data_IF_349027144579
#
_entry.id   IF_349027144579
#
_cell.length_a   1.000
_cell.length_b   1.000
_cell.length_c   1.000
_cell.angle_alpha   90.00
_cell.angle_beta   90.00
_cell.angle_gamma   90.00
#
_symmetry.space_group_name_H-M   'P 1'
#
loop_
_entity.id
_entity.type
_entity.pdbx_description
1 polymer ?
#
# COMPACT_ATOMS: atom_id res chain seq x y z
N UNK A 1 12.65 -29.36 -1.75
CA UNK A 1 11.67 -29.52 -2.76
C UNK A 1 11.52 -27.96 -3.32
N UNK A 2 11.54 -28.04 -4.86
CA UNK A 2 11.60 -26.71 -5.78
C UNK A 2 10.26 -26.68 -5.93
N UNK A 3 9.59 -25.45 -5.74
CA UNK A 3 7.69 -25.21 -5.77
C UNK A 3 7.81 -25.35 -7.62
N UNK A 4 6.38 -25.80 -7.69
CA UNK A 4 5.87 -25.99 -8.53
C UNK A 4 4.81 -24.39 -9.30
N UNK A 5 4.92 -24.22 -10.82
CA UNK A 5 4.66 -22.91 -11.12
C UNK A 5 2.89 -22.18 -10.71
N UNK A 6 2.02 -23.12 -10.25
CA UNK A 6 0.91 -22.99 -9.01
C UNK A 6 1.39 -22.06 -8.01
N UNK A 7 2.35 -22.99 -7.62
CA UNK A 7 2.69 -22.47 -5.84
C UNK A 7 3.31 -21.12 -6.18
N UNK A 8 4.30 -21.09 -7.58
CA UNK A 8 4.98 -19.52 -7.54
C UNK A 8 4.12 -18.26 -7.92
N UNK A 9 2.84 -18.87 -8.66
CA UNK A 9 2.00 -17.56 -9.32
C UNK A 9 0.74 -17.32 -7.70
N UNK A 10 0.59 -18.17 -6.66
CA UNK A 10 0.07 -18.17 -5.49
C UNK A 10 1.17 -17.15 -4.72
N UNK A 11 1.89 -17.53 -4.60
CA UNK A 11 2.82 -16.79 -3.63
C UNK A 11 2.96 -15.42 -3.95
N UNK A 12 3.35 -14.88 -5.43
CA UNK A 12 3.36 -13.85 -6.06
C UNK A 12 2.33 -13.02 -5.63
N UNK A 13 1.16 -13.67 -5.65
CA UNK A 13 -0.43 -12.58 -5.71
C UNK A 13 -0.63 -12.61 -3.84
N UNK A 14 -0.13 -13.33 -3.25
CA UNK A 14 -0.49 -13.32 -1.44
C UNK A 14 1.08 -12.49 -1.24
N UNK A 15 2.45 -12.15 -1.86
CA UNK A 15 3.43 -11.31 -1.83
C UNK A 15 3.15 -9.96 -2.27
N UNK A 16 1.93 -9.79 -3.41
CA UNK A 16 1.49 -8.63 -3.51
C UNK A 16 0.69 -7.40 -2.27
N UNK A 17 -0.12 -8.77 -1.71
CA UNK A 17 -0.79 -8.15 -1.09
C UNK A 17 -0.47 -8.21 0.86
N UNK A 18 0.59 -8.67 1.17
CA UNK A 18 1.39 -8.84 2.30
C UNK A 18 2.10 -7.65 2.45
N UNK A 19 2.73 -6.84 1.62
CA UNK A 19 3.17 -5.48 1.87
C UNK A 19 2.40 -4.68 2.24
N UNK A 20 1.22 -4.51 2.18
CA UNK A 20 -0.16 -4.01 2.98
C UNK A 20 -0.59 -4.14 3.96
N UNK A 21 0.50 -5.17 4.29
CA UNK A 21 -0.57 -6.11 5.50
C UNK A 21 -1.90 -6.40 5.32
N UNK A 22 -2.36 -7.02 4.23
CA UNK A 22 -3.29 -7.18 3.51
C UNK A 22 -3.74 -8.74 3.51
N UNK A 23 -4.17 -9.68 4.28
CA UNK A 23 -4.20 -10.56 4.69
C UNK A 23 -5.38 -10.92 3.51
N UNK A 24 -5.42 -12.19 2.92
CA UNK A 24 -6.35 -12.66 1.57
C UNK A 24 -7.54 -13.80 1.60
N UNK A 25 -8.86 -13.59 1.45
CA UNK A 25 -9.55 -15.06 1.14
C UNK A 25 -9.14 -16.07 0.07
N UNK A 26 -9.54 -16.95 0.10
CA UNK A 26 -8.90 -17.83 -1.04
C UNK A 26 -9.46 -17.15 -2.59
N UNK A 27 -10.72 -16.72 -2.66
CA UNK A 27 -10.92 -16.19 -3.79
C UNK A 27 -10.36 -15.08 -4.48
N UNK A 28 -9.85 -14.44 -3.02
CA UNK A 28 -9.22 -12.94 -3.91
C UNK A 28 -7.85 -13.19 -4.31
N UNK A 29 -7.35 -14.57 -3.63
CA UNK A 29 -5.64 -14.78 -4.00
C UNK A 29 -5.96 -15.47 -5.61
N UNK A 30 -7.32 -16.55 -5.74
CA UNK A 30 -7.54 -17.32 -7.56
C UNK A 30 -7.82 -15.40 -8.41
N UNK A 31 -8.24 -14.66 -8.04
CA UNK A 31 -8.93 -13.55 -8.40
C UNK A 31 -7.42 -12.32 -9.07
N UNK A 32 -6.56 -12.51 -7.59
CA UNK A 32 -5.07 -11.51 -8.20
C UNK A 32 -3.92 -12.60 -8.55
N UNK A 33 -4.09 -13.96 -9.04
CA UNK A 33 -3.65 -14.73 -9.50
C UNK A 33 -2.71 -14.70 -11.31
N UNK A 34 -1.77 -13.90 -11.00
CA UNK A 34 -1.76 -13.34 -12.27
C UNK A 34 -1.32 -14.57 -13.53
N UNK A 35 -1.68 -14.64 -14.70
CA UNK A 35 -1.18 -15.38 -15.56
C UNK A 35 -1.45 -15.52 -17.58
N UNK A 36 -0.32 -15.28 -17.93
CA UNK A 36 -0.96 -15.90 -19.76
C UNK A 36 -0.54 -17.55 -19.37
N UNK A 37 -1.58 -18.32 -19.49
CA UNK A 37 -1.34 -19.86 -19.65
C UNK A 37 -2.36 -20.83 -18.72
N UNK A 38 -2.95 -22.29 -19.52
CA UNK A 38 -3.48 -23.03 -18.65
C UNK A 38 -3.20 -23.39 -17.83
N UNK A 39 -3.20 -22.86 -16.19
CA UNK A 39 -3.94 -23.52 -15.03
C UNK A 39 -4.68 -23.31 -14.62
N UNK A 40 -5.81 -24.15 -13.95
CA UNK A 40 -6.65 -24.03 -14.06
C UNK A 40 -7.19 -23.57 -12.59
N UNK A 41 -8.33 -23.05 -12.22
CA UNK A 41 -8.63 -22.50 -10.46
C UNK A 41 -8.35 -23.70 -9.48
N UNK A 42 -8.22 -25.26 -10.10
CA UNK A 42 -8.35 -26.20 -9.03
C UNK A 42 -7.26 -26.29 -8.65
N UNK A 43 -5.90 -26.31 -9.61
CA UNK A 43 -4.56 -26.44 -9.50
C UNK A 43 -4.26 -25.03 -8.67
N UNK A 44 -4.54 -23.72 -8.59
CA UNK A 44 -4.35 -23.23 -7.76
C UNK A 44 -4.90 -23.15 -6.27
N UNK A 45 -5.97 -23.76 -6.12
CA UNK A 45 -6.53 -24.01 -5.19
C UNK A 45 -5.73 -25.32 -4.20
N UNK A 46 -5.84 -26.55 -5.02
CA UNK A 46 -4.18 -27.09 -4.29
C UNK A 46 -2.82 -26.88 -3.68
N UNK A 47 -2.46 -25.50 -4.76
CA UNK A 47 -1.20 -25.19 -4.27
C UNK A 47 -1.36 -24.08 -3.04
N UNK A 48 -2.68 -23.46 -3.11
CA UNK A 48 -2.76 -22.75 -1.38
C UNK A 48 -2.65 -24.34 -0.44
N UNK A 49 -3.26 -24.93 -0.44
CA UNK A 49 -3.28 -25.79 0.64
C UNK A 49 -1.67 -26.76 0.62
N UNK A 50 -1.14 -26.69 -0.58
CA UNK A 50 0.06 -27.29 -0.57
C UNK A 50 1.23 -26.52 0.39
N UNK A 51 0.90 -24.91 -0.28
CA UNK A 51 1.75 -23.85 0.42
C UNK A 51 1.63 -24.00 2.04
N UNK A 52 0.49 -24.08 2.70
CA UNK A 52 0.07 -24.34 4.00
C UNK A 52 0.94 -25.07 4.55
N UNK A 53 0.77 -26.37 4.07
CA UNK A 53 1.24 -27.71 4.61
C UNK A 53 3.21 -27.76 4.58
N UNK A 54 3.61 -26.70 2.95
CA UNK A 54 4.97 -26.58 3.42
C UNK A 54 5.28 -25.32 3.98
N UNK A 55 4.74 -24.67 5.29
CA UNK A 55 4.49 -22.90 5.97
C UNK A 55 5.45 -22.22 5.40
N UNK A 56 4.84 -22.36 3.87
CA UNK A 56 5.32 -20.46 3.33
C UNK A 56 4.16 -19.95 3.51
N UNK A 57 2.66 -20.21 3.26
CA UNK A 57 1.68 -19.81 3.43
C UNK A 57 0.96 -20.43 5.42
N UNK A 58 0.17 -18.93 6.02
CA UNK A 58 -0.15 -19.08 7.32
C UNK A 58 -1.88 -18.75 7.12
N UNK A 59 -3.10 -19.36 7.58
CA UNK A 59 -4.07 -19.16 7.63
C UNK A 59 -4.59 -18.52 9.03
N UNK A 60 -5.73 -17.85 9.45
CA UNK A 60 -6.44 -17.58 10.40
C UNK A 60 -7.71 -17.17 9.85
N UNK A 61 -8.81 -17.79 10.50
CA UNK A 61 -10.28 -18.08 10.01
C UNK A 61 -10.19 -17.95 8.57
N UNK A 62 -11.18 -17.25 7.51
CA UNK A 62 -11.11 -17.15 6.33
C UNK A 62 -9.70 -16.56 5.42
N UNK A 63 -8.84 -16.12 5.98
CA UNK A 63 -7.38 -15.42 5.27
C UNK A 63 -6.20 -15.98 5.62
N UNK A 64 -5.82 -15.65 4.44
CA UNK A 64 -4.14 -16.48 4.30
C UNK A 64 -3.07 -15.29 3.99
N UNK A 65 -1.88 -15.41 4.73
CA UNK A 65 -0.91 -14.36 4.54
C UNK A 65 0.41 -15.03 3.91
N UNK A 66 1.61 -14.31 3.87
CA UNK A 66 2.74 -15.21 4.04
C UNK A 66 3.37 -15.28 4.99
N UNK A 67 3.44 -16.57 5.65
CA UNK A 67 3.96 -17.08 6.91
C UNK A 67 5.54 -16.18 7.70
N UNK A 68 5.74 -15.34 6.95
CA UNK A 68 6.87 -14.16 6.97
C UNK A 68 6.27 -12.70 7.54
N UNK A 69 5.02 -12.74 7.18
CA UNK A 69 4.01 -11.46 7.66
C UNK A 69 2.71 -11.90 8.72
N UNK A 70 2.93 -12.62 9.42
CA UNK A 70 1.62 -13.39 10.04
C UNK A 70 0.79 -12.25 11.08
N UNK A 71 1.72 -11.18 11.05
CA UNK A 71 1.27 -9.49 11.83
C UNK A 71 0.30 -9.10 10.82
N UNK A 72 -0.05 -9.17 9.66
CA UNK A 72 -1.04 -8.91 8.87
C UNK A 72 -2.33 -9.47 9.38
N UNK A 73 -2.93 -9.96 9.75
CA UNK A 73 -3.93 -11.08 10.36
C UNK A 73 -4.85 -9.40 11.45
N UNK A 74 -3.79 -9.01 11.91
CA UNK A 74 -3.91 -7.59 13.01
C UNK A 74 -4.96 -6.94 12.19
N UNK A 75 -5.01 -6.43 11.25
CA UNK A 75 -5.31 -5.35 10.42
C UNK A 75 -6.39 -5.85 9.61
N UNK A 76 -7.20 -7.30 9.75
CA UNK A 76 -8.02 -8.06 9.18
C UNK A 76 -9.03 -8.86 10.22
N UNK A 77 -8.34 -8.44 11.42
CA UNK A 77 -9.37 -8.73 12.25
C UNK A 77 -10.39 -7.51 12.30
N UNK A 78 -11.45 -7.95 11.49
CA UNK A 78 -12.70 -7.03 10.96
C UNK A 78 -13.81 -7.04 12.22
N UNK A 79 -13.00 -6.98 13.43
CA UNK A 79 -14.23 -6.95 14.81
C UNK A 79 -13.84 -5.55 15.68
N UNK A 80 -12.94 -5.14 15.54
CA UNK A 80 -12.70 -4.03 16.81
C UNK A 80 -13.36 -3.00 15.92
N UNK A 81 -14.55 -2.78 17.16
CA UNK A 81 -15.22 -1.46 17.25
C UNK A 81 -14.22 -0.26 16.43
N UNK A 82 -13.11 -0.30 16.39
CA UNK A 82 -12.20 0.79 16.20
C UNK A 82 -12.53 1.10 14.70
N UNK A 83 -11.78 -0.25 13.91
CA UNK A 83 -12.21 -0.85 12.77
C UNK A 83 -13.43 -0.28 11.87
N UNK A 84 -14.27 -0.94 12.04
CA UNK A 84 -15.85 -0.80 11.53
C UNK A 84 -16.34 1.03 11.76
N UNK A 85 -15.58 1.81 12.94
CA UNK A 85 -15.46 3.36 13.27
C UNK A 85 -15.11 4.30 12.29
N UNK A 86 -14.32 3.89 11.78
CA UNK A 86 -13.01 4.44 11.20
C UNK A 86 -13.46 3.98 9.39
N UNK A 87 -14.13 2.71 9.06
CA UNK A 87 -15.13 2.45 7.92
C UNK A 87 -16.02 3.46 7.37
N UNK A 88 -17.22 3.23 8.42
CA UNK A 88 -17.87 3.90 8.22
C UNK A 88 -18.00 5.27 8.03
N UNK A 89 -16.68 5.78 8.73
CA UNK A 89 -16.38 7.28 8.47
C UNK A 89 -15.93 7.59 7.43
N UNK A 90 -15.18 6.86 6.73
CA UNK A 90 -14.59 6.82 4.80
C UNK A 90 -15.80 6.58 4.03
N UNK A 91 -16.94 5.65 4.59
CA UNK A 91 -17.97 5.89 3.52
C UNK A 91 -18.36 6.84 3.56
N UNK A 92 -18.85 7.80 4.61
CA UNK A 92 -19.51 8.62 4.84
C UNK A 92 -19.16 9.17 3.98
N UNK A 93 -17.31 9.97 3.91
CA UNK A 93 -16.65 10.84 3.23
C UNK A 93 -16.91 10.29 1.55
N UNK A 94 -17.09 9.30 1.53
CA UNK A 94 -16.82 8.82 -0.15
C UNK A 94 -18.37 9.38 -0.30
N UNK A 95 -19.66 8.87 0.67
CA UNK A 95 -21.02 9.23 -0.11
C UNK A 95 -21.29 10.68 -0.24
N UNK A 96 -20.65 11.50 0.65
CA UNK A 96 -20.77 13.18 0.06
C UNK A 96 -19.88 13.43 -1.21
N UNK A 97 -18.90 13.05 -1.57
CA UNK A 97 -18.67 12.58 -3.07
C UNK A 97 -19.70 12.39 -4.33
N UNK A 98 -19.98 11.43 -3.87
CA UNK A 98 -20.96 10.71 -4.90
C UNK A 98 -21.92 11.70 -5.14
N UNK A 99 -22.48 12.37 -4.05
CA UNK A 99 -23.48 13.58 -4.05
C UNK A 99 -23.34 14.41 -4.72
N UNK A 100 -22.27 14.48 -4.61
CA UNK A 100 -21.80 15.91 -5.67
C UNK A 100 -21.49 15.46 -6.98
N UNK A 101 -20.97 13.86 -7.10
CA UNK A 101 -20.83 13.44 -8.54
C UNK A 101 -21.80 13.32 -9.65
N UNK A 102 -22.70 13.21 -8.60
CA UNK A 102 -24.22 12.46 -9.42
C UNK A 102 -24.98 14.26 -9.49
N UNK A 103 -24.61 15.42 -8.88
CA UNK A 103 -25.34 16.14 -9.52
C UNK A 103 -24.49 16.71 -10.94
N UNK A 104 -23.31 16.49 -11.23
CA UNK A 104 -22.67 17.32 -12.16
C UNK A 104 -22.82 16.33 -13.29
N UNK A 105 -24.10 16.32 -14.88
CA UNK A 105 -24.08 15.73 -15.71
C UNK A 105 -22.97 14.69 -16.27
N UNK A 106 -22.06 15.58 -16.53
CA UNK A 106 -20.71 15.40 -17.18
C UNK A 106 -19.92 14.20 -17.04
N UNK A 107 -20.21 14.29 -15.38
CA UNK A 107 -18.70 13.39 -14.43
C UNK A 107 -19.88 11.59 -14.53
N UNK A 108 -19.01 10.89 -15.64
CA UNK A 108 -19.41 10.02 -15.45
C UNK A 108 -18.86 8.67 -15.01
N UNK A 109 -18.15 8.89 -14.16
CA UNK A 109 -17.63 7.41 -13.15
C UNK A 109 -16.99 8.38 -12.22
N UNK A 110 -17.05 7.97 -10.98
CA UNK A 110 -16.47 8.10 -9.55
C UNK A 110 -15.63 6.46 -9.51
N UNK A 111 -14.44 6.06 -9.22
CA UNK A 111 -13.90 5.14 -8.68
C UNK A 111 -12.76 5.19 -7.82
N UNK A 112 -12.68 4.46 -6.50
CA UNK A 112 -11.63 4.37 -5.76
C UNK A 112 -10.92 3.89 -6.08
N UNK A 113 -9.19 4.40 -5.27
CA UNK A 113 -8.01 3.56 -5.60
C UNK A 113 -7.37 3.24 -4.67
N UNK A 114 -5.73 3.16 -5.20
CA UNK A 114 -5.05 2.79 -3.85
C UNK A 114 -5.05 2.13 -2.97
N UNK A 115 -5.37 2.16 -1.71
CA UNK A 115 -5.05 1.26 -0.31
C UNK A 115 -6.45 0.82 0.22
N UNK A 116 -7.60 2.22 0.07
CA UNK A 116 -9.05 1.81 0.54
C UNK A 116 -9.22 0.76 -0.49
N UNK A 117 -9.41 1.56 -1.96
CA UNK A 117 -9.94 0.34 -2.74
C UNK A 117 -9.17 -1.12 -2.85
N UNK A 118 -7.67 -1.64 -2.42
CA UNK A 118 -7.65 -2.68 -1.85
C UNK A 118 -7.68 -2.94 -0.65
N UNK A 119 -8.78 -2.27 -0.25
CA UNK A 119 -9.62 -3.24 1.02
C UNK A 119 -8.42 -3.07 2.53
N UNK A 120 -7.48 -1.63 2.31
CA UNK A 120 -7.12 -1.56 3.37
C UNK A 120 -7.27 -0.49 4.17
N UNK A 121 -8.04 -0.36 5.30
CA UNK A 121 -8.78 0.60 6.02
C UNK A 121 -7.30 1.32 6.91
N UNK A 122 -7.11 2.46 6.65
CA UNK A 122 -6.39 3.06 7.88
C UNK A 122 -6.52 4.91 8.18
N UNK A 123 -6.69 4.90 9.56
CA UNK A 123 -6.93 5.95 10.07
C UNK A 123 -7.03 7.30 9.35
N UNK A 124 -5.41 8.00 9.53
CA UNK A 124 -4.52 8.64 8.53
C UNK A 124 -4.71 8.98 7.64
N UNK A 125 -5.06 8.06 6.72
CA UNK A 125 -4.59 7.79 5.03
C UNK A 125 -5.76 8.72 4.37
N UNK A 126 -5.49 8.98 3.06
CA UNK A 126 -6.06 10.08 2.37
C UNK A 126 -7.51 8.68 1.57
N UNK A 127 -8.46 9.81 0.96
CA UNK A 127 -9.14 8.80 -0.02
C UNK A 127 -8.65 9.10 -1.49
N UNK A 128 -8.18 7.93 -2.20
CA UNK A 128 -7.59 8.53 -3.57
C UNK A 128 -8.70 8.39 -4.65
N UNK A 129 -8.92 8.77 -5.07
CA UNK A 129 -10.32 8.90 -6.66
C UNK A 129 -9.89 8.65 -8.02
N UNK A 130 -10.46 8.39 -8.70
CA UNK A 130 -10.35 8.18 -10.33
C UNK A 130 -11.41 8.81 -10.69
N UNK A 131 -11.69 9.87 -11.64
CA UNK A 131 -12.90 10.52 -11.96
C UNK A 131 -12.74 10.57 -13.62
N UNK A 132 -13.69 10.30 -14.38
CA UNK A 132 -14.20 10.34 -15.53
C UNK A 132 -15.26 10.89 -15.56
N UNK A 133 -14.99 11.78 -16.87
CA UNK A 133 -15.92 13.28 -17.02
C UNK A 133 -16.20 12.81 -19.09
N UNK A 134 -17.27 13.40 -19.19
CA UNK A 134 -17.69 13.50 -20.53
C UNK A 134 -16.56 14.46 -21.42
N UNK A 135 -16.12 14.10 -22.75
CA UNK A 135 -15.20 14.49 -23.58
C UNK A 135 -15.24 16.19 -23.09
N UNK A 136 -14.21 16.91 -23.17
CA UNK A 136 -13.98 18.32 -23.07
C UNK A 136 -14.21 18.90 -21.77
N UNK A 137 -14.65 18.38 -20.35
CA UNK A 137 -14.89 18.37 -18.98
C UNK A 137 -14.15 18.34 -18.10
N UNK A 138 -12.81 17.85 -18.65
CA UNK A 138 -12.02 17.31 -17.46
C UNK A 138 -11.60 18.11 -16.42
N UNK A 139 -10.77 19.01 -16.65
CA UNK A 139 -10.22 20.33 -16.25
C UNK A 139 -11.54 21.50 -15.43
N UNK A 140 -12.17 21.35 -16.10
CA UNK A 140 -13.41 22.38 -15.20
C UNK A 140 -13.90 21.26 -14.15
N UNK A 141 -14.29 20.22 -14.25
CA UNK A 141 -14.26 19.59 -13.10
C UNK A 141 -13.60 19.18 -12.25
N UNK A 142 -12.50 19.23 -12.55
CA UNK A 142 -11.33 19.22 -11.40
C UNK A 142 -11.43 20.52 -10.89
N UNK A 143 -11.24 21.51 -11.70
CA UNK A 143 -11.46 23.21 -10.60
C UNK A 143 -12.34 23.12 -9.90
N UNK A 144 -13.41 22.30 -10.34
CA UNK A 144 -15.16 22.42 -9.21
C UNK A 144 -15.27 21.37 -8.18
N UNK A 145 -14.28 20.39 -8.23
CA UNK A 145 -13.95 19.51 -7.21
C UNK A 145 -12.84 19.76 -6.16
N UNK A 146 -11.72 20.48 -6.92
CA UNK A 146 -11.06 21.33 -5.78
C UNK A 146 -11.21 22.24 -5.14
N UNK A 147 -12.25 23.02 -5.79
CA UNK A 147 -12.94 24.00 -4.90
C UNK A 147 -14.28 23.78 -3.75
N UNK A 148 -14.75 22.85 -4.41
CA UNK A 148 -15.83 22.11 -3.03
C UNK A 148 -15.07 21.42 -1.98
N UNK A 149 -14.14 20.56 -2.41
CA UNK A 149 -13.28 19.92 -1.65
C UNK A 149 -12.37 20.68 -0.63
N UNK A 150 -12.08 22.54 -1.01
CA UNK A 150 -11.82 22.78 -0.38
C UNK A 150 -13.11 23.51 1.03
N UNK A 151 -13.87 23.56 0.29
CA UNK A 151 -15.21 24.41 0.82
C UNK A 151 -15.60 23.39 1.95
N UNK A 152 -15.74 22.12 1.70
CA UNK A 152 -15.94 21.10 2.71
C UNK A 152 -14.79 20.61 3.59
N UNK A 153 -13.66 21.41 3.89
CA UNK A 153 -12.54 20.72 4.75
C UNK A 153 -12.05 19.63 3.84
N UNK A 154 -12.26 19.26 2.88
CA UNK A 154 -11.47 17.90 2.89
C UNK A 154 -10.17 18.13 1.84
N UNK A 155 -9.42 18.89 1.87
CA UNK A 155 -8.06 19.14 1.44
C UNK A 155 -7.70 19.98 3.27
N UNK A 156 -6.16 19.65 3.63
CA UNK A 156 -5.16 19.42 4.41
C UNK A 156 -5.49 21.58 4.33
N UNK A 157 -5.29 21.97 4.93
CA UNK A 157 -4.67 24.22 5.08
C UNK A 157 -3.09 23.85 5.18
N UNK A 158 -2.76 23.19 5.69
CA UNK A 158 -1.19 23.34 5.80
C UNK A 158 -0.73 22.34 5.27
N UNK A 159 0.83 22.32 4.89
CA UNK A 159 2.03 21.40 4.32
C UNK A 159 1.74 20.24 5.86
N UNK A 160 1.29 19.14 6.03
CA UNK A 160 1.38 18.70 7.22
C UNK A 160 0.23 18.49 8.01
N UNK A 161 -0.71 18.56 7.69
CA UNK A 161 -1.93 18.79 8.15
C UNK A 161 -2.83 17.46 8.04
N UNK A 162 -3.70 17.34 8.65
CA UNK A 162 -4.15 15.64 8.73
C UNK A 162 -5.23 15.46 7.33
N UNK A 163 -4.85 14.80 6.75
CA UNK A 163 -5.25 13.90 5.28
C UNK A 163 -6.39 12.49 5.74
N UNK A 164 -6.21 12.64 6.92
CA UNK A 164 -7.36 11.28 7.15
C UNK A 164 -8.66 11.44 6.18
N UNK A 165 -9.04 12.19 5.99
CA UNK A 165 -10.42 12.79 5.50
C UNK A 165 -10.65 13.35 4.44
N UNK A 166 -9.38 13.56 3.69
CA UNK A 166 -9.29 14.50 2.25
C UNK A 166 -9.34 14.14 1.48
N UNK A 167 -9.86 14.37 0.30
CA UNK A 167 -10.28 13.53 -1.36
C UNK A 167 -9.26 13.91 -1.70
N UNK A 168 -8.38 12.84 -2.38
CA UNK A 168 -7.27 13.00 -3.13
C UNK A 168 -7.55 12.70 -4.58
N UNK A 169 -7.05 13.18 -5.95
CA UNK A 169 -7.92 13.01 -7.51
C UNK A 169 -6.53 12.82 -7.97
N UNK A 170 -6.48 11.77 -7.71
CA UNK A 170 -4.88 11.25 -8.48
C UNK A 170 -5.02 10.47 -10.25
N UNK A 171 -6.36 10.46 -10.59
CA UNK A 171 -6.25 10.11 -11.84
C UNK A 171 -7.68 10.71 -11.93
N UNK A 172 -7.44 11.37 -13.68
CA UNK A 172 -8.15 11.96 -14.58
C UNK A 172 -8.45 11.32 -15.68
N UNK A 173 -9.73 11.16 -16.39
CA UNK A 173 -9.72 10.85 -17.52
C UNK A 173 -11.52 11.50 -18.08
N UNK A 174 -11.33 11.71 -19.42
CA UNK A 174 -12.61 11.73 -20.00
C UNK A 174 -12.39 10.63 -20.85
N UNK A 175 -14.29 10.64 -21.50
CA UNK A 175 -14.38 9.31 -22.42
C UNK A 175 -13.76 8.78 -23.61
N UNK A 176 -12.84 9.65 -23.94
CA UNK A 176 -11.99 9.70 -25.29
C UNK A 176 -10.79 9.17 -24.68
N UNK A 177 -10.37 8.94 -23.71
CA UNK A 177 -9.46 7.46 -23.31
C UNK A 177 -9.20 7.45 -21.98
N UNK A 178 -10.19 6.06 -21.71
CA UNK A 178 -9.98 5.57 -20.61
C UNK A 178 -8.75 4.53 -20.36
N UNK A 179 -7.72 4.67 -21.47
CA UNK A 179 -6.53 4.09 -20.60
C UNK A 179 -5.72 4.44 -19.64
N UNK A 180 -5.59 3.99 -18.76
CA UNK A 180 -4.78 4.36 -17.87
C UNK A 180 -3.26 3.89 -17.91
N UNK A 181 -2.71 3.95 -18.58
CA UNK A 181 -1.43 4.35 -19.12
C UNK A 181 -1.34 4.94 -20.57
N UNK A 182 -0.15 5.71 -20.54
CA UNK A 182 0.52 5.72 -22.18
C UNK A 182 1.34 4.67 -22.37
N UNK A 183 2.29 4.88 -21.71
CA UNK A 183 3.53 4.36 -22.31
C UNK A 183 4.42 2.87 -21.23
N UNK A 184 3.62 2.29 -20.17
CA UNK A 184 4.04 1.16 -19.91
C UNK A 184 2.80 0.05 -19.48
N UNK A 185 2.48 -0.82 -19.73
CA UNK A 185 2.01 -2.28 -18.96
C UNK A 185 2.59 -2.63 -18.18
N UNK A 186 2.70 -2.28 -16.44
CA UNK A 186 2.96 -3.05 -15.74
C UNK A 186 2.46 -3.80 -14.64
N UNK A 187 2.66 -4.79 -14.17
CA UNK A 187 1.99 -5.30 -12.70
C UNK A 187 1.47 -4.53 -11.94
N UNK A 188 2.13 -3.90 -11.86
CA UNK A 188 1.58 -2.67 -10.88
C UNK A 188 0.41 -1.98 -11.14
N UNK A 189 0.23 -0.81 -12.64
CA UNK A 189 -1.20 -0.73 -13.17
C UNK A 189 -2.38 -1.98 -13.30
N UNK A 190 -2.01 -2.97 -13.81
CA UNK A 190 -2.87 -3.97 -13.67
C UNK A 190 -3.47 -4.34 -12.29
N UNK A 191 -2.89 -4.19 -10.80
CA UNK A 191 -3.26 -4.35 -9.77
C UNK A 191 -3.93 -3.03 -9.03
N UNK A 192 -3.79 -1.69 -9.64
CA UNK A 192 -4.07 -1.18 -9.34
C UNK A 192 -5.55 -1.12 -10.08
N UNK A 193 -5.73 -1.46 -11.43
CA UNK A 193 -6.82 -1.31 -12.32
C UNK A 193 -7.55 -2.46 -11.40
N UNK A 194 -7.14 -3.67 -11.27
CA UNK A 194 -8.10 -4.63 -10.42
C UNK A 194 -8.36 -4.66 -9.17
N UNK A 195 -7.82 -3.47 -8.30
CA UNK A 195 -8.71 -3.30 -7.05
C UNK A 195 -9.57 -1.89 -7.13
N UNK A 196 -9.79 -1.66 -8.50
CA UNK A 196 -10.66 -0.36 -8.23
C UNK A 196 -12.19 -0.69 -8.11
N UNK A 197 -12.63 0.04 -6.81
CA UNK A 197 -13.83 0.30 -6.80
C UNK A 197 -14.80 1.34 -6.96
N UNK A 198 -15.66 0.70 -7.73
CA UNK A 198 -16.53 1.79 -8.56
C UNK A 198 -17.83 2.28 -8.05
N UNK A 199 -18.14 3.62 -7.49
CA UNK A 199 -18.90 4.23 -6.71
C UNK A 199 -19.68 5.16 -7.32
N UNK A 200 -19.26 5.52 -8.89
CA UNK A 200 -20.43 6.22 -9.95
C UNK A 200 -19.98 5.53 -11.03
N UNK A 201 -21.28 4.80 -11.05
CA UNK A 201 -20.93 4.71 -12.79
C UNK A 201 -22.28 4.64 -13.80
N UNK A 202 -22.21 6.11 -14.82
CA UNK A 202 -23.16 6.57 -15.84
C UNK A 202 -22.56 5.59 -17.53
N UNK A 203 -24.14 6.08 -17.36
CA UNK A 203 -23.57 5.78 -19.19
C UNK A 203 -22.32 3.88 -20.07
N UNK A 204 -22.64 3.63 -18.88
CA UNK A 204 -21.91 2.23 -19.16
C UNK A 204 -20.62 2.25 -19.27
N UNK A 205 -19.39 3.26 -18.26
CA UNK A 205 -18.47 3.86 -18.56
C UNK A 205 -17.53 2.72 -17.75
N UNK A 206 -17.61 2.41 -16.59
CA UNK A 206 -17.35 0.86 -16.46
C UNK A 206 -16.35 0.24 -17.26
N UNK A 207 -17.64 -0.64 -18.23
CA UNK A 207 -17.57 -1.09 -19.04
C UNK A 207 -16.58 -1.37 -19.95
N UNK A 208 -17.07 0.25 -20.81
CA UNK A 208 -16.07 0.84 -21.57
C UNK A 208 -14.28 0.52 -21.46
N UNK A 209 -14.11 1.50 -19.84
CA UNK A 209 -12.94 1.24 -19.66
C UNK A 209 -12.78 0.18 -18.99
N UNK A 210 -12.59 -1.30 -18.95
CA UNK A 210 -12.08 -2.19 -18.99
C UNK A 210 -12.17 -3.07 -20.43
N UNK A 211 -13.01 -2.53 -21.16
CA UNK A 211 -12.67 -2.95 -22.72
C UNK A 211 -11.56 -2.30 -22.88
N UNK A 212 -11.56 -0.97 -23.33
CA UNK A 212 -9.94 -0.20 -23.18
C UNK A 212 -8.38 -0.67 -23.07
N UNK A 213 -8.66 -1.37 -21.36
CA UNK A 213 -7.85 -2.01 -20.44
C UNK A 213 -8.02 -3.58 -20.79
N UNK A 214 -8.34 -4.20 -21.74
CA UNK A 214 -8.71 -5.39 -21.90
C UNK A 214 -7.24 -6.31 -21.45
N UNK A 215 -6.32 -5.61 -21.41
CA UNK A 215 -4.84 -6.38 -21.31
C UNK A 215 -4.70 -6.71 -19.88
N UNK A 216 -5.51 -6.19 -18.89
CA UNK A 216 -5.75 -6.19 -17.48
C UNK A 216 -6.17 -8.03 -17.60
N UNK A 217 -7.56 -7.80 -18.16
CA UNK A 217 -7.87 -9.42 -17.91
C UNK A 217 -6.60 -10.73 -18.65
N UNK A 218 -5.54 -10.05 -19.86
CA UNK A 218 -5.04 -11.79 -19.77
C UNK A 218 -3.71 -11.41 -18.82
N UNK A 219 -3.67 -10.22 -17.71
CA UNK A 219 -2.96 -10.27 -16.38
C UNK A 219 -3.71 -11.20 -15.28
N UNK A 220 -5.11 -11.24 -15.33
CA UNK A 220 -5.81 -11.66 -14.46
C UNK A 220 -6.98 -12.50 -14.87
N UNK A 221 -6.96 -13.48 -15.01
CA UNK A 221 -7.98 -14.54 -15.98
C UNK A 221 -9.38 -14.41 -15.02
N UNK A 222 -8.91 -14.94 -13.82
CA UNK A 222 -9.63 -15.38 -12.75
C UNK A 222 -10.50 -14.43 -11.91
N UNK A 223 -9.83 -12.71 -12.61
CA UNK A 223 -11.17 -11.15 -11.97
C UNK A 223 -12.10 -11.43 -12.81
N UNK A 224 -13.03 -11.45 -12.12
CA UNK A 224 -15.09 -10.81 -12.71
C UNK A 224 -14.86 -9.56 -12.75
N UNK A 225 -14.15 -9.23 -14.23
CA UNK A 225 -14.44 -7.72 -14.60
C UNK A 225 -15.67 -7.72 -15.35
N UNK A 226 -17.00 -8.54 -15.02
CA UNK A 226 -18.30 -8.53 -15.39
C UNK A 226 -18.69 -7.30 -16.31
N UNK A 227 -18.08 -7.82 -17.40
CA UNK A 227 -18.17 -6.71 -18.73
C UNK A 227 -20.12 -7.45 -19.14
N UNK A 228 -21.18 -6.71 -18.21
CA UNK A 228 -22.38 -6.84 -18.24
C UNK A 228 -22.73 -6.59 -20.30
N UNK A 229 -22.84 -7.60 -20.57
CA UNK A 229 -23.27 -7.85 -22.47
C UNK A 229 -24.61 -7.58 -22.51
N UNK A 230 -24.66 -6.13 -21.94
CA UNK A 230 -25.43 -5.13 -22.62
C UNK A 230 -25.38 -4.62 -24.36
N UNK A 231 -25.46 -5.71 -25.04
CA UNK A 231 -25.84 -4.93 -26.30
C UNK A 231 -26.59 -4.00 -26.04
N UNK A 232 -26.31 -2.69 -25.68
CA UNK A 232 -26.87 -1.81 -26.33
C UNK A 232 -25.84 -0.47 -26.91
N UNK A 233 -26.45 -0.88 -28.20
CA UNK A 233 -25.76 0.08 -29.11
C UNK A 233 -26.06 1.54 -28.64
N UNK A 234 -24.96 2.21 -27.85
CA UNK A 234 -25.29 3.51 -26.96
C UNK A 234 -25.05 4.55 -28.29
N UNK A 235 -26.18 4.91 -28.67
CA UNK A 235 -26.55 6.28 -29.75
C UNK A 235 -25.64 7.23 -29.07
N UNK A 236 -24.32 7.44 -29.79
CA UNK A 236 -23.61 8.57 -29.53
C UNK A 236 -24.38 9.73 -29.55
N UNK A 237 -24.83 10.71 -28.67
CA UNK A 237 -25.30 11.79 -28.50
C UNK A 237 -24.35 12.82 -28.71
N UNK A 238 -23.92 13.14 -30.03
CA UNK A 238 -22.95 14.00 -30.41
C UNK A 238 -23.40 15.42 -30.37
N UNK A 239 -24.12 15.76 -28.94
CA UNK A 239 -24.11 16.99 -28.62
C UNK A 239 -22.87 17.63 -27.86
N UNK A 240 -22.00 17.76 -28.73
CA UNK A 240 -20.26 18.28 -28.10
C UNK A 240 -20.67 19.94 -28.19
N UNK A 241 -20.82 20.32 -27.48
CA UNK A 241 -21.10 21.87 -26.93
C UNK A 241 -20.27 22.45 -27.57
N UNK A 242 -20.29 23.24 -28.91
CA UNK A 242 -19.34 23.93 -29.61
C UNK A 242 -19.61 25.56 -29.09
N UNK A 243 -18.92 25.70 -27.81
CA UNK A 243 -19.52 26.58 -27.27
C UNK A 243 -18.37 26.88 -25.77
N UNK A 244 -19.10 28.14 -24.80
CA UNK A 244 -18.37 28.68 -23.88
C UNK A 244 -17.92 27.63 -23.05
N UNK A 245 -18.53 26.29 -22.34
CA UNK A 245 -17.93 25.26 -21.57
C UNK A 245 -16.81 24.85 -22.23
N UNK A 246 -16.07 24.47 -23.11
CA UNK A 246 -15.33 23.76 -23.80
C UNK A 246 -14.32 25.31 -23.78
N UNK A 247 -14.55 26.26 -23.92
CA UNK A 247 -13.18 27.19 -23.58
C UNK A 247 -13.05 27.42 -22.17
N UNK A 248 -14.06 27.60 -21.07
CA UNK A 248 -13.94 27.29 -19.70
C UNK A 248 -13.21 25.89 -19.39
N UNK A 249 -13.54 24.72 -19.95
CA UNK A 249 -12.83 23.80 -19.34
C UNK A 249 -10.82 23.84 -20.48
N UNK A 250 -10.97 24.69 -21.30
CA UNK A 250 -9.69 24.44 -22.05
C UNK A 250 -8.95 25.83 -20.64
N UNK A 251 -9.43 26.95 -20.54
CA UNK A 251 -9.04 27.81 -19.57
C UNK A 251 -8.47 27.31 -18.10
N UNK A 252 -9.40 26.66 -17.44
CA UNK A 252 -9.17 26.01 -16.52
C UNK A 252 -7.84 25.01 -16.71
N UNK A 253 -7.36 23.96 -17.74
CA UNK A 253 -7.03 23.38 -18.27
C UNK A 253 -5.21 24.35 -17.97
N UNK A 254 -5.14 24.97 -18.68
CA UNK A 254 -4.01 26.49 -18.83
C UNK A 254 -3.48 26.97 -17.86
N UNK A 255 -4.70 27.85 -16.55
CA UNK A 255 -4.33 27.59 -15.13
C UNK A 255 -4.01 26.84 -14.41
N UNK A 256 -4.77 25.30 -13.90
CA UNK A 256 -3.91 24.46 -13.55
C UNK A 256 -2.84 23.86 -13.92
N UNK A 257 -2.49 23.47 -14.88
CA UNK A 257 -1.15 23.04 -15.62
C UNK A 257 0.37 23.87 -15.43
N UNK A 258 -0.05 25.65 -15.74
CA UNK A 258 0.74 26.83 -15.03
C UNK A 258 1.29 26.72 -13.63
N UNK A 259 -0.24 26.52 -12.84
CA UNK A 259 -0.01 26.88 -11.38
C UNK A 259 1.12 25.26 -10.93
N UNK A 260 0.67 24.42 -11.49
CA UNK A 260 1.72 23.29 -11.37
C UNK A 260 2.99 23.08 -11.69
N UNK A 261 3.42 23.79 -12.76
CA UNK A 261 4.37 23.35 -13.34
C UNK A 261 5.55 24.09 -12.43
N UNK A 262 4.87 25.60 -12.03
CA UNK A 262 5.90 26.27 -11.20
C UNK A 262 5.62 25.76 -9.94
N UNK A 263 4.77 24.95 -9.04
CA UNK A 263 5.02 24.71 -7.42
C UNK A 263 5.42 23.27 -7.31
N UNK A 264 5.29 22.37 -8.60
CA UNK A 264 5.92 20.91 -8.33
C UNK A 264 6.74 20.19 -10.10
N UNK A 265 6.53 20.98 -10.86
CA UNK A 265 7.55 20.44 -12.39
C UNK A 265 6.63 19.99 -13.21
N UNK A 266 6.59 19.45 -14.12
CA UNK A 266 5.77 19.16 -15.30
C UNK A 266 5.57 17.28 -14.63
N UNK A 267 4.05 17.44 -15.03
CA UNK A 267 3.84 15.71 -14.99
C UNK A 267 3.18 15.12 -16.18
N UNK A 268 2.36 14.51 -16.23
CA UNK A 268 2.12 13.58 -17.06
C UNK A 268 0.64 13.85 -17.26
N UNK A 269 0.25 15.05 -17.82
CA UNK A 269 -1.24 15.53 -17.69
C UNK A 269 -1.38 16.47 -19.88
N UNK A 270 -2.59 16.41 -19.98
CA UNK A 270 -2.99 16.85 -20.96
C UNK A 270 -4.44 17.50 -21.19
N UNK A 271 -5.50 17.30 -22.45
CA UNK A 271 -6.18 17.52 -22.26
C UNK A 271 -7.37 16.41 -22.11
N UNK A 272 -7.18 15.46 -22.24
CA UNK A 272 -8.32 13.66 -21.67
C UNK A 272 -7.62 13.28 -20.82
N UNK A 273 -6.39 13.75 -20.20
CA UNK A 273 -6.11 12.95 -18.90
C UNK A 273 -4.87 13.71 -17.69
N UNK A 274 -5.21 13.62 -16.72
CA UNK A 274 -3.71 13.80 -15.83
C UNK A 274 -3.59 12.37 -14.69
N UNK A 275 -2.48 12.41 -14.92
CA UNK A 275 -1.69 11.62 -13.84
C UNK A 275 -1.22 12.33 -12.93
N UNK A 276 -1.75 12.15 -11.34
CA UNK A 276 -1.26 13.06 -10.88
C UNK A 276 -0.09 12.57 -9.44
N UNK A 277 0.24 11.10 -9.35
CA UNK A 277 0.83 10.58 -8.74
C UNK A 277 2.27 10.20 -8.56
N UNK A 278 3.13 10.23 -7.40
CA UNK A 278 4.34 10.34 -7.17
C UNK A 278 5.03 9.05 -8.12
N UNK A 279 6.07 9.06 -8.70
CA UNK A 279 6.82 8.23 -9.38
C UNK A 279 7.35 7.47 -8.53
N UNK A 280 7.68 8.00 -7.32
CA UNK A 280 9.03 7.28 -6.22
C UNK A 280 7.87 6.10 -5.60
N UNK A 281 6.56 6.27 -5.29
CA UNK A 281 5.49 5.35 -4.55
C UNK A 281 6.03 4.34 -5.54
N UNK A 282 5.91 4.33 -6.34
CA UNK A 282 5.71 2.91 -7.95
C UNK A 282 6.75 2.07 -7.43
N UNK A 283 8.11 2.40 -7.84
CA UNK A 283 9.17 1.83 -7.27
C UNK A 283 9.34 1.58 -6.55
N UNK A 284 8.84 2.00 -5.16
CA UNK A 284 8.87 1.00 -3.77
C UNK A 284 8.23 -0.04 -3.85
N UNK A 285 6.77 0.06 -4.56
CA UNK A 285 5.88 -0.93 -4.30
C UNK A 285 6.43 -1.99 -4.53
N UNK A 286 6.70 -1.93 -6.19
CA UNK A 286 7.56 -2.68 -7.27
C UNK A 286 8.45 -3.61 -6.36
N UNK A 287 9.39 -2.66 -5.44
CA UNK A 287 10.86 -3.19 -4.99
C UNK A 287 10.72 -3.78 -3.55
N UNK A 288 9.51 -3.66 -3.10
CA UNK A 288 9.02 -4.59 -2.03
C UNK A 288 8.37 -5.63 -2.10
N UNK A 289 7.38 -5.77 -3.13
CA UNK A 289 6.77 -6.94 -3.82
C UNK A 289 7.46 -8.24 -4.14
N UNK A 290 8.74 -7.43 -5.38
CA UNK A 290 10.02 -8.07 -5.46
C UNK A 290 10.79 -8.86 -4.53
N UNK A 291 10.99 -7.92 -3.39
CA UNK A 291 11.65 -8.34 -2.52
C UNK A 291 10.96 -9.72 -1.51
N UNK A 292 9.71 -9.50 -0.99
CA UNK A 292 9.15 -10.27 -0.33
C UNK A 292 8.39 -11.71 -1.49
N UNK A 293 8.47 -11.46 -2.64
CA UNK A 293 8.17 -12.33 -3.52
C UNK A 293 9.75 -13.73 -3.65
N UNK A 294 10.59 -12.94 -3.41
CA UNK A 294 12.59 -13.97 -3.37
C UNK A 294 11.90 -14.50 -1.93
N UNK A 295 11.93 -13.42 -1.10
CA UNK A 295 11.84 -13.61 0.38
C UNK A 295 11.51 -15.30 0.38
N UNK A 296 9.94 -15.46 -0.33
CA UNK A 296 8.92 -16.39 0.39
C UNK A 296 9.51 -17.70 -0.66
N UNK A 297 10.29 -18.13 -2.06
CA UNK A 297 10.78 -18.45 -2.48
C UNK A 297 11.79 -19.56 -1.80
N UNK A 298 12.72 -18.64 -1.62
CA UNK A 298 14.10 -19.17 -0.81
C UNK A 298 13.93 -20.04 0.60
N UNK A 299 14.69 -20.52 1.31
CA UNK A 299 14.84 -21.31 2.65
C UNK A 299 15.38 -19.98 3.12
N UNK A 300 14.78 -18.92 4.08
CA UNK A 300 15.16 -17.94 4.34
C UNK A 300 15.99 -17.83 6.11
N UNK A 301 17.26 -17.80 6.66
CA UNK A 301 17.52 -17.21 7.55
C UNK A 301 17.42 -16.00 8.25
N UNK A 302 16.27 -15.81 8.67
CA UNK A 302 15.99 -14.45 9.20
C UNK A 302 16.60 -14.18 10.24
N UNK A 303 17.29 -12.69 10.20
CA UNK A 303 17.78 -12.31 11.53
C UNK A 303 16.58 -11.55 11.57
N UNK A 304 16.27 -10.57 12.91
CA UNK A 304 15.33 -9.76 13.66
C UNK A 304 16.46 -9.03 14.18
N UNK A 305 16.12 -7.92 14.26
CA UNK A 305 16.48 -6.63 14.92
C UNK A 305 15.33 -5.55 15.39
N UNK A 306 15.28 -5.16 16.83
CA UNK A 306 14.65 -4.01 17.16
C UNK A 306 15.22 -2.83 17.41
N UNK A 307 14.37 -1.68 17.59
CA UNK A 307 14.86 -0.15 18.05
C UNK A 307 14.29 0.69 17.67
N UNK A 308 14.26 1.93 18.07
CA UNK A 308 14.08 3.18 18.38
C UNK A 308 14.37 3.82 16.28
N UNK A 309 15.71 3.67 16.66
CA UNK A 309 16.07 4.05 15.29
C UNK A 309 15.62 5.49 14.91
N UNK A 310 16.26 6.47 15.88
CA UNK A 310 15.42 7.81 15.59
C UNK A 310 16.00 8.50 14.54
N UNK A 311 17.21 9.38 15.02
CA UNK A 311 18.01 9.79 13.45
C UNK A 311 19.31 9.29 13.56
N UNK A 312 19.21 8.89 12.41
CA UNK A 312 19.80 7.68 11.92
C UNK A 312 21.07 8.33 11.85
N UNK A 313 22.13 7.23 12.01
CA UNK A 313 23.76 7.81 12.14
C UNK A 313 24.92 6.76 12.30
N UNK A 314 25.98 6.74 11.40
CA UNK A 314 27.30 5.66 11.30
C UNK A 314 26.86 4.41 12.28
N UNK A 315 26.36 4.85 13.38
CA UNK A 315 26.29 3.39 14.51
C UNK A 315 24.87 2.29 13.92
N UNK A 316 24.24 2.98 13.56
CA UNK A 316 23.33 2.47 13.07
C UNK A 316 23.04 1.77 11.77
N UNK A 317 23.78 2.22 11.02
CA UNK A 317 23.79 1.60 9.66
C UNK A 317 24.98 0.94 10.02
N UNK A 318 26.05 0.89 10.57
CA UNK A 318 27.06 -0.08 10.79
C UNK A 318 26.37 -1.62 11.74
N UNK A 319 25.65 -1.04 12.99
CA UNK A 319 24.88 -2.12 13.58
C UNK A 319 23.67 -2.69 12.60
N UNK A 320 23.00 -2.41 11.54
CA UNK A 320 22.14 -3.27 10.76
C UNK A 320 22.99 -3.85 9.60
N UNK A 321 23.88 -3.20 8.92
CA UNK A 321 25.06 -4.24 8.38
C UNK A 321 25.67 -5.12 8.81
N UNK A 322 26.06 -5.31 10.19
CA UNK A 322 26.62 -6.72 10.91
C UNK A 322 25.39 -7.60 11.12
N UNK A 323 23.68 -6.87 11.38
CA UNK A 323 22.94 -7.64 11.31
C UNK A 323 22.25 -8.82 9.77
N UNK A 324 22.85 -7.80 9.14
CA UNK A 324 22.56 -7.88 7.71
C UNK A 324 23.20 -9.66 7.27
N UNK A 325 24.20 -9.46 7.36
CA UNK A 325 25.48 -10.68 7.51
C UNK A 325 25.02 -11.67 8.23
N UNK A 326 24.34 -12.20 9.19
CA UNK A 326 23.97 -13.47 9.90
C UNK A 326 22.74 -13.96 9.41
N UNK A 327 22.13 -13.61 8.19
CA UNK A 327 21.35 -14.14 7.42
C UNK A 327 20.74 -13.86 6.34
N UNK A 328 20.19 -13.96 5.53
CA UNK A 328 19.94 -14.18 4.20
C UNK A 328 18.53 -12.65 3.99
N UNK A 329 18.07 -12.87 5.16
CA UNK A 329 17.31 -11.47 5.62
C UNK A 329 16.99 -10.73 6.80
N UNK A 330 17.26 -9.28 6.66
CA UNK A 330 17.08 -8.78 8.04
C UNK A 330 15.60 -8.19 7.72
N UNK A 331 14.75 -8.37 8.84
CA UNK A 331 13.79 -7.75 9.13
C UNK A 331 13.94 -6.86 10.71
N UNK A 332 13.49 -5.34 10.25
CA UNK A 332 13.77 -4.37 11.34
C UNK A 332 12.11 -4.11 12.16
N UNK A 333 12.23 -4.58 13.06
CA UNK A 333 11.00 -3.33 14.03
C UNK A 333 11.09 -2.61 14.97
N UNK A 334 10.41 -1.43 14.64
CA UNK A 334 10.31 -0.33 14.89
C UNK A 334 9.52 0.14 15.73
N UNK A 335 10.14 0.99 16.53
CA UNK A 335 9.61 1.14 18.19
C UNK A 335 8.68 2.08 17.84
N UNK A 336 7.12 1.72 18.33
CA UNK A 336 6.04 2.88 18.26
C UNK A 336 5.97 4.08 19.02
N UNK A 337 5.47 5.14 17.88
CA UNK A 337 5.75 6.88 18.92
C UNK A 337 5.22 6.44 20.41
N UNK A 338 4.22 5.73 20.59
CA UNK A 338 3.75 6.19 22.11
C UNK A 338 5.06 5.26 22.90
N UNK A 339 5.70 4.17 22.81
CA UNK A 339 6.13 3.59 23.26
C UNK A 339 8.16 4.19 23.23
N UNK A 340 8.15 5.44 22.42
CA UNK A 340 9.45 5.86 22.43
C UNK A 340 9.04 7.38 23.60
N UNK A 341 7.68 7.35 23.45
CA UNK A 341 7.66 8.70 24.60
C UNK A 341 7.62 7.96 25.66
N UNK A 342 7.35 6.64 26.15
CA UNK A 342 7.03 6.21 27.44
C UNK A 342 8.81 5.99 28.04
N UNK A 343 9.41 5.17 26.80
CA UNK A 343 10.88 5.00 27.53
C UNK A 343 11.73 6.29 27.34
N UNK A 344 11.82 7.14 26.72
CA UNK A 344 12.36 8.42 26.51
C UNK A 344 11.98 9.87 26.94
N UNK A 345 10.94 9.94 27.32
CA UNK A 345 10.59 10.52 27.54
C UNK A 345 9.31 11.71 26.71
N UNK A 346 8.81 12.92 26.36
CA UNK A 346 7.77 13.51 26.17
C UNK A 346 8.34 14.22 24.63
N UNK A 347 9.93 14.45 24.55
CA UNK A 347 9.91 15.16 23.69
C UNK A 347 11.02 14.03 22.54
N UNK A 348 10.59 13.26 22.55
CA UNK A 348 11.07 11.75 21.59
C UNK A 348 9.95 11.08 21.54
N UNK A 349 9.61 10.36 19.96
CA UNK A 349 11.34 10.34 19.12
C UNK A 349 10.79 11.86 18.16
N UNK A 350 12.05 12.18 17.66
CA UNK A 350 12.28 13.38 16.87
C UNK A 350 11.41 13.28 15.74
N UNK A 351 11.64 12.05 15.14
CA UNK A 351 11.03 11.72 13.72
C UNK A 351 9.71 10.89 14.13
N UNK A 352 8.40 10.90 13.81
CA UNK A 352 7.82 9.96 13.79
C UNK A 352 7.96 8.73 13.17
N UNK A 353 7.33 7.60 13.97
CA UNK A 353 7.71 6.36 12.84
C UNK A 353 7.56 5.54 11.73
N UNK A 354 6.30 6.55 10.78
CA UNK A 354 6.72 6.69 9.71
C UNK A 354 7.44 6.96 8.88
N UNK A 355 7.97 8.69 9.39
CA UNK A 355 9.25 8.75 8.77
C UNK A 355 10.85 7.94 9.35
N UNK A 356 10.60 7.60 10.77
CA UNK A 356 11.52 6.70 10.69
C UNK A 356 11.60 5.11 9.97
N UNK A 357 10.27 4.93 9.48
CA UNK A 357 10.88 3.66 8.98
C UNK A 357 10.60 3.73 7.42
N UNK A 358 10.56 5.05 6.88
CA UNK A 358 10.76 5.57 5.79
C UNK A 358 12.35 5.37 5.62
N UNK A 359 13.31 6.36 6.75
CA UNK A 359 14.26 6.96 6.86
C UNK A 359 15.37 5.34 6.18
N UNK A 360 14.63 4.09 7.50
CA UNK A 360 14.83 3.22 7.01
C UNK A 360 14.95 2.34 5.65
N UNK A 361 14.32 1.73 5.64
CA UNK A 361 13.82 1.73 3.70
C UNK A 361 14.36 2.09 2.97
N UNK A 362 14.96 4.10 3.25
CA UNK A 362 16.01 3.78 2.32
C UNK A 362 17.16 4.10 2.11
N UNK A 363 17.88 3.58 3.21
CA UNK A 363 19.37 2.91 3.83
C UNK A 363 19.44 1.55 2.78
N UNK A 364 18.58 0.84 2.35
CA UNK A 364 18.40 -0.49 1.46
C UNK A 364 19.02 -1.38 2.17
N UNK A 365 19.34 -1.55 3.51
CA UNK A 365 20.16 -2.35 4.81
C UNK A 365 19.05 -3.79 4.98
N UNK A 366 17.93 -3.17 5.45
CA UNK A 366 17.35 -4.09 6.14
C UNK A 366 15.83 -4.71 4.56
N UNK A 367 15.81 -5.54 4.49
CA UNK A 367 14.72 -5.99 3.48
C UNK A 367 12.94 -6.26 3.68
N UNK A 368 12.71 -5.89 5.20
CA UNK A 368 11.67 -5.96 5.42
C UNK A 368 11.63 -4.64 6.96
N UNK A 369 10.31 -3.49 6.81
CA UNK A 369 10.36 -2.57 8.18
C UNK A 369 9.53 -2.82 8.56
N UNK A 370 8.98 -2.75 9.87
CA UNK A 370 7.33 -2.76 10.19
C UNK A 370 7.85 -2.19 11.71
N UNK A 371 6.14 -1.50 12.04
CA UNK A 371 6.05 -0.71 13.55
C UNK A 371 6.10 -1.90 14.72
N UNK A 372 6.09 -2.10 15.65
CA UNK A 372 5.79 -2.88 16.56
C UNK A 372 4.47 -2.31 17.47
N UNK A 373 3.70 -3.12 18.03
CA UNK A 373 2.65 -2.65 18.72
C UNK A 373 3.00 -1.67 19.39
N UNK A 374 1.79 -0.75 19.88
CA UNK A 374 1.82 0.48 21.12
C UNK A 374 1.89 -0.67 22.53
N UNK A 375 1.76 -1.64 22.52
CA UNK A 375 1.48 -2.35 23.92
C UNK A 375 2.50 -3.63 23.61
N UNK A 376 3.64 -3.69 24.00
CA UNK A 376 4.81 -4.42 23.57
C UNK A 376 5.71 -4.70 24.94
N UNK A 377 5.47 -4.27 25.64
CA UNK A 377 6.38 -4.34 27.24
C UNK A 377 6.86 -5.42 27.88
N UNK A 378 5.94 -6.84 27.61
CA UNK A 378 6.02 -8.21 27.95
C UNK A 378 6.93 -8.91 27.57
N UNK A 379 7.92 -9.55 28.71
CA UNK A 379 8.04 -11.23 27.99
C UNK A 379 6.94 -11.68 26.81
N UNK A 380 5.84 -12.01 27.42
CA UNK A 380 4.80 -12.33 26.62
C UNK A 380 4.52 -12.03 25.02
N UNK A 381 4.58 -10.39 24.91
CA UNK A 381 4.43 -9.74 24.05
C UNK A 381 5.23 -10.05 22.69
N UNK A 382 6.45 -10.20 23.74
CA UNK A 382 8.39 -10.59 22.90
C UNK A 382 8.09 -12.15 22.62
N UNK A 383 8.00 -12.86 23.04
CA UNK A 383 7.71 -14.35 22.33
C UNK A 383 6.68 -14.35 21.49
N UNK A 384 5.48 -14.03 21.73
CA UNK A 384 4.41 -13.83 20.86
C UNK A 384 4.87 -13.31 19.12
N UNK A 385 5.78 -12.06 19.24
CA UNK A 385 6.00 -11.85 17.88
C UNK A 385 7.39 -12.85 17.61
N UNK A 386 8.18 -13.49 18.69
CA UNK A 386 9.24 -14.11 17.99
C UNK A 386 8.47 -15.31 17.08
N UNK A 387 7.21 -15.85 17.90
CA UNK A 387 6.64 -17.21 17.77
C UNK A 387 5.85 -16.89 16.11
N UNK A 388 6.05 -15.64 15.68
CA UNK A 388 5.90 -14.83 14.77
C UNK A 388 6.38 -14.83 13.36
N UNK A 389 7.48 -14.50 14.07
CA UNK A 389 8.58 -14.42 12.90
C UNK A 389 9.58 -15.64 12.95
N UNK A 390 9.54 -16.55 13.99
CA UNK A 390 10.56 -17.22 13.80
C UNK A 390 11.99 -16.59 13.50
N UNK A 391 12.48 -15.97 14.02
CA UNK A 391 13.37 -15.52 13.56
C UNK A 391 14.78 -16.54 13.72
N UNK A 392 15.82 -17.17 12.80
CA UNK A 392 16.78 -17.86 13.02
C UNK A 392 17.92 -17.00 13.92
N UNK A 393 17.77 -15.37 13.74
CA UNK A 393 19.05 -14.89 15.08
C UNK A 393 18.05 -13.75 15.33
N UNK A 394 18.16 -13.08 16.53
CA UNK A 394 17.48 -11.98 17.25
C UNK A 394 19.00 -10.88 17.32
N UNK A 395 19.39 -10.13 16.26
CA UNK A 395 20.55 -9.37 16.51
C UNK A 395 20.44 -8.28 17.54
N UNK A 396 21.47 -8.02 18.51
CA UNK A 396 21.67 -7.09 19.15
C UNK A 396 22.89 -6.51 19.72
N UNK A 397 22.98 -5.27 19.98
CA UNK A 397 24.26 -4.90 20.33
C UNK A 397 25.12 -5.11 21.80
N UNK A 398 25.97 -4.88 22.30
CA UNK A 398 26.82 -5.52 23.67
C UNK A 398 26.21 -5.12 24.94
N UNK A 399 26.17 -3.98 24.60
CA UNK A 399 24.67 -3.18 25.56
C UNK A 399 23.07 -3.24 26.11
N UNK A 400 22.40 -4.90 25.13
CA UNK A 400 21.15 -4.63 24.76
C UNK A 400 20.88 -5.35 26.76
N UNK A 401 19.93 -4.74 27.08
CA UNK A 401 18.94 -4.90 28.52
C UNK A 401 18.74 -6.23 28.17
N UNK A 402 18.38 -6.80 29.78
CA UNK A 402 17.80 -8.00 29.35
C UNK A 402 18.34 -9.51 28.22
N UNK A 403 19.51 -9.44 28.14
CA UNK A 403 19.79 -9.96 27.35
C UNK A 403 19.35 -11.58 27.58
N UNK A 404 19.76 -12.33 28.78
CA UNK A 404 19.50 -13.50 29.16
C UNK A 404 17.76 -13.81 29.14
N UNK A 405 17.12 -13.06 29.58
CA UNK A 405 15.63 -13.46 29.07
C UNK A 405 15.50 -12.74 27.42
N UNK A 406 16.42 -12.27 26.32
CA UNK A 406 16.17 -12.35 25.08
C UNK A 406 16.20 -13.87 25.17
N UNK A 407 17.49 -14.66 25.24
CA UNK A 407 17.69 -15.64 25.17
C UNK A 407 17.01 -16.89 25.57
N UNK A 408 16.30 -16.73 26.56
CA UNK A 408 15.71 -17.58 26.94
C UNK A 408 14.14 -18.11 26.12
N UNK A 409 13.65 -16.43 25.59
CA UNK A 409 12.48 -16.40 24.61
C UNK A 409 13.07 -16.55 23.19
N UNK A 410 14.33 -16.66 22.75
CA UNK A 410 14.71 -17.36 21.76
C UNK A 410 15.28 -18.72 21.34
N UNK A 411 15.20 -19.22 22.54
CA UNK A 411 15.41 -21.01 22.94
C UNK A 411 13.88 -21.32 22.62
N UNK A 412 12.89 -20.73 22.95
CA UNK A 412 11.82 -21.50 23.18
C UNK A 412 11.52 -21.29 21.52
N UNK A 413 11.72 -20.51 20.38
CA UNK A 413 11.33 -20.43 19.00
C UNK A 413 12.49 -21.18 17.90
N UNK A 414 13.47 -21.52 18.71
CA UNK A 414 14.68 -22.01 17.86
C UNK A 414 15.42 -21.35 17.13
N UNK A 415 15.59 -20.39 17.98
CA UNK A 415 16.68 -19.10 17.35
C UNK A 415 17.65 -19.10 17.89
N UNK A 416 18.16 -18.48 17.59
CA UNK A 416 20.00 -17.56 19.02
C UNK A 416 19.45 -15.81 18.87
N UNK A 417 20.05 -15.59 19.98
CA UNK A 417 20.51 -14.44 20.02
C UNK A 417 22.10 -13.95 20.11
N UNK A 418 22.41 -12.89 18.70
CA UNK A 418 23.86 -12.95 18.31
C UNK A 418 23.64 -10.97 19.49
N UNK A 419 24.77 -11.22 19.25
CA UNK A 419 25.75 -9.91 19.84
C UNK A 419 26.70 -9.73 18.54
N UNK A 420 25.93 -8.78 17.21
CA UNK A 420 26.88 -8.43 15.93
C UNK A 420 27.67 -6.98 15.93
N UNK A 421 27.29 -6.45 17.31
CA UNK A 421 27.97 -5.03 16.99
C UNK A 421 28.77 -4.57 18.77
N UNK A 422 29.50 -4.33 18.70
CA UNK A 422 30.05 -3.41 20.09
C UNK A 422 29.74 -1.99 20.45
N UNK A 423 28.51 -1.62 21.48
CA UNK A 423 28.16 -0.49 21.70
C UNK A 423 29.10 0.84 21.71
N UNK A 424 29.16 1.40 20.79
CA UNK A 424 30.21 1.99 21.10
C UNK A 424 28.98 3.73 21.91
N UNK A 425 29.81 3.79 23.27
CA UNK A 425 29.16 5.09 24.31
C UNK A 425 28.78 6.97 23.20
N UNK A 426 29.90 6.77 22.37
CA UNK A 426 29.84 7.92 22.13
C UNK A 426 29.04 8.98 20.95
N UNK A 427 28.36 7.91 20.19
CA UNK A 427 27.57 8.10 19.52
C UNK A 427 26.34 7.77 19.74
N UNK A 428 25.24 8.55 20.03
CA UNK A 428 23.94 8.46 20.37
C UNK A 428 22.76 9.79 19.45
N UNK A 429 21.63 9.73 19.35
CA UNK A 429 21.06 10.41 18.94
C UNK A 429 20.89 11.14 20.02
N UNK A 430 20.60 11.19 20.94
CA UNK A 430 20.99 12.19 22.10
C UNK A 430 21.97 12.98 22.03
N UNK A 431 23.60 12.70 21.86
CA UNK A 431 24.36 13.23 21.91
C UNK A 431 24.51 14.57 20.64
N UNK A 432 24.07 13.55 19.41
CA UNK A 432 23.95 14.48 18.30
C UNK A 432 22.97 15.70 18.15
N UNK A 433 21.66 15.61 19.05
CA UNK A 433 21.00 16.58 19.04
C UNK A 433 21.76 17.71 19.91
N UNK A 434 22.80 17.43 20.59
CA UNK A 434 23.62 18.32 21.51
C UNK A 434 24.66 19.11 21.16
N UNK A 435 24.55 18.86 19.71
CA UNK A 435 25.56 19.64 18.58
C UNK A 435 24.55 20.20 17.93
#
# INVERSE_FOLDING_TARGET
>A
MALSDSEKIVLAAVAYSAQFSHPLTQEEIIKRCYKPGNISQKKLELAIEKLLKLKKLVKQNNYYTLAITPWAFRNRDQVSKKYLAIKKYKEEIISELVLLANKIPWVLGVVITGSYAAGVVQEKHDLDFLIITKKNRLWLTRLIFLFLSAIKGRRPHLPGGDISHSWDFNFWLDETRLKMTKDSKTMYEAYEALQTRWVVNKENIKTRFYQENAWIKECFPFADFSLSNSNQDLIYDEQVSSGFGNYCDWLSMMLQLKYREIRHGKQRADVHSAFLHSNHTRQQILATWKALYQLVLNKQKIVLATGVFDVLHQEHMAFLKAAKIEGTMLVVGLESDLRVKSMKGSSRPVYSEQERKRNLEQLKIADLVFVLPEEFSTPTDHLNLLKQIKPAVLAVSSHTAYLDTKKKLMSKVGGEVRVVREYNPDFSTTKLLQQ
#
